data_IF_488266065756
#
_entry.id   IF_488266065756
#
_cell.length_a   1.000
_cell.length_b   1.000
_cell.length_c   1.000
_cell.angle_alpha   90.00
_cell.angle_beta   90.00
_cell.angle_gamma   90.00
#
_symmetry.space_group_name_H-M   'P 1'
#
loop_
_entity.id
_entity.type
_entity.pdbx_description
1 polymer ?
#
# COMPACT_ATOMS: atom_id res chain seq x y z
N UNK A 1 -16.08 -4.43 15.81
CA UNK A 1 -14.41 -4.65 15.03
C UNK A 1 -14.98 -6.03 14.34
N UNK A 2 -14.11 -5.90 13.38
CA UNK A 2 -13.96 -7.75 12.52
C UNK A 2 -12.67 -7.63 12.80
N UNK A 3 -12.55 -9.03 13.23
CA UNK A 3 -10.99 -9.51 13.25
C UNK A 3 -10.03 -8.78 12.50
N UNK A 4 -9.90 -8.87 11.12
CA UNK A 4 -9.20 -8.26 9.58
C UNK A 4 -8.91 -6.93 10.44
N UNK A 5 -10.14 -5.72 10.74
CA UNK A 5 -9.53 -4.14 10.77
C UNK A 5 -8.74 -4.22 12.10
N UNK A 6 -8.99 -5.08 13.26
CA UNK A 6 -7.46 -5.01 14.33
C UNK A 6 -5.90 -6.15 13.37
N UNK A 7 -6.35 -6.79 13.06
CA UNK A 7 -5.13 -7.19 12.48
C UNK A 7 -4.44 -6.38 11.08
N UNK A 8 -5.31 -5.36 10.64
CA UNK A 8 -4.59 -4.49 9.27
C UNK A 8 -3.94 -3.72 10.55
N UNK A 9 -4.80 -2.79 11.29
CA UNK A 9 -3.57 -1.86 12.50
C UNK A 9 -2.72 -2.19 13.15
N UNK A 10 -2.91 -3.48 13.59
CA UNK A 10 -1.36 -3.85 14.38
C UNK A 10 -0.27 -3.89 13.45
N UNK A 11 -0.73 -4.39 11.80
CA UNK A 11 0.50 -4.32 10.98
C UNK A 11 0.74 -3.31 10.19
N UNK A 12 0.01 -2.10 10.28
CA UNK A 12 0.36 -0.84 10.06
C UNK A 12 1.56 -0.38 11.01
N UNK A 13 1.15 -0.74 12.27
CA UNK A 13 1.70 0.13 13.42
C UNK A 13 3.28 -0.36 13.60
N UNK A 14 3.42 -1.82 13.12
CA UNK A 14 5.01 -2.66 12.86
C UNK A 14 5.46 -2.24 11.64
N UNK A 15 5.05 -1.66 10.72
CA UNK A 15 5.85 -1.57 9.35
C UNK A 15 6.09 -0.18 9.89
N UNK A 16 7.54 -0.29 9.80
CA UNK A 16 8.24 1.28 9.55
C UNK A 16 7.81 2.73 8.27
N UNK A 17 8.30 3.42 8.90
CA UNK A 17 7.38 5.00 7.93
C UNK A 17 8.83 5.16 7.26
N UNK A 18 8.81 5.84 6.49
CA UNK A 18 10.50 7.28 5.62
C UNK A 18 9.50 7.61 4.80
N UNK A 19 9.66 8.96 4.45
CA UNK A 19 9.63 10.06 3.76
C UNK A 19 9.86 9.98 1.82
N UNK A 20 9.43 9.63 1.50
CA UNK A 20 8.98 9.65 -0.32
C UNK A 20 9.82 10.85 -0.81
N UNK A 21 10.69 11.02 -2.46
CA UNK A 21 10.75 12.14 -2.52
C UNK A 21 9.46 12.78 -2.98
N UNK A 22 9.63 13.72 -2.64
CA UNK A 22 8.71 14.91 -3.49
C UNK A 22 8.03 14.71 -4.80
N UNK A 23 6.83 14.20 -5.24
CA UNK A 23 6.41 13.80 -6.38
C UNK A 23 6.41 12.40 -6.89
N UNK A 24 7.23 11.71 -6.31
CA UNK A 24 8.13 10.57 -6.60
C UNK A 24 6.39 9.36 -6.50
N UNK A 25 6.31 8.68 -7.93
CA UNK A 25 5.44 7.68 -7.42
C UNK A 25 6.10 6.85 -8.51
N UNK A 26 6.89 6.30 -8.84
CA UNK A 26 7.82 4.92 -9.07
C UNK A 26 7.44 3.62 -8.77
N UNK A 27 7.23 3.71 -7.12
CA UNK A 27 6.60 2.64 -6.94
C UNK A 27 5.19 2.73 -6.99
N UNK A 28 3.94 3.26 -7.31
CA UNK A 28 2.86 3.49 -7.10
C UNK A 28 2.32 3.28 -8.79
N UNK A 29 1.27 1.94 -8.47
CA UNK A 29 0.89 1.18 -9.65
C UNK A 29 -0.31 0.62 -9.34
N UNK A 30 -1.06 -0.49 -10.10
CA UNK A 30 -1.83 -1.16 -10.15
C UNK A 30 -1.43 -2.40 -9.38
N UNK A 31 -1.84 -1.77 -7.85
CA UNK A 31 -1.84 -3.03 -6.45
C UNK A 31 -3.30 -3.75 -6.39
N UNK A 32 -3.53 -5.12 -5.59
CA UNK A 32 -4.41 -5.09 -4.97
C UNK A 32 -4.56 -5.42 -3.77
N UNK A 33 -5.61 -5.04 -3.02
CA UNK A 33 -5.59 -4.41 -1.36
C UNK A 33 -6.66 -5.68 -0.85
N UNK A 34 -6.93 -5.96 0.28
CA UNK A 34 -7.81 -6.56 1.06
C UNK A 34 -9.34 -5.85 0.87
N UNK A 35 -10.47 -6.48 0.32
CA UNK A 35 -11.51 -5.94 0.43
C UNK A 35 -12.18 -4.80 1.82
N UNK A 36 -11.35 -5.07 2.71
CA UNK A 36 -11.52 -4.53 4.18
C UNK A 36 -10.48 -3.28 3.97
N UNK A 37 -9.68 -2.98 3.53
CA UNK A 37 -8.54 -2.04 3.16
C UNK A 37 -9.45 -1.41 1.92
N UNK A 38 -9.58 -1.35 1.12
CA UNK A 38 -10.58 -1.09 0.05
C UNK A 38 -11.67 -0.24 0.77
N UNK A 39 -12.48 -0.54 1.14
CA UNK A 39 -13.81 0.00 2.34
C UNK A 39 -13.16 1.06 2.98
N UNK A 40 -11.88 1.23 2.93
CA UNK A 40 -11.51 2.76 3.86
C UNK A 40 -10.94 3.88 2.92
N UNK A 41 -10.81 3.58 1.68
CA UNK A 41 -10.39 4.24 1.24
C UNK A 41 -11.49 5.04 0.24
N UNK A 42 -11.14 6.19 -0.52
CA UNK A 42 -12.68 6.99 -0.94
C UNK A 42 -12.62 6.25 -2.20
N UNK A 43 -14.15 6.58 -2.30
CA UNK A 43 -14.60 5.61 -3.41
C UNK A 43 -14.10 6.48 -5.54
N UNK A 44 -13.80 5.77 -6.04
CA UNK A 44 -13.58 6.30 -7.32
C UNK A 44 -14.18 6.29 -8.43
N UNK A 45 -14.80 6.14 -9.57
CA UNK A 45 -15.59 6.02 -10.52
C UNK A 45 -14.65 4.60 -11.22
N UNK A 46 -15.68 3.61 -12.16
CA UNK A 46 -15.11 2.98 -12.87
C UNK A 46 -14.04 4.22 -14.16
N UNK A 47 -14.29 4.84 -14.63
CA UNK A 47 -13.80 5.37 -15.85
C UNK A 47 -12.21 5.76 -14.60
N UNK A 48 -12.12 6.26 -13.71
CA UNK A 48 -11.28 6.89 -13.23
C UNK A 48 -10.24 5.86 -13.24
N UNK A 49 -10.69 4.43 -12.27
CA UNK A 49 -9.90 3.82 -12.06
C UNK A 49 -9.13 2.91 -13.38
N UNK A 50 -10.42 2.96 -14.62
CA UNK A 50 -9.65 2.24 -15.85
C UNK A 50 -8.73 3.09 -16.88
N UNK A 51 -8.86 4.53 -16.49
CA UNK A 51 -7.92 5.42 -16.83
C UNK A 51 -6.59 5.33 -16.07
N UNK A 52 -6.34 5.17 -14.62
CA UNK A 52 -5.22 4.97 -14.35
C UNK A 52 -4.48 3.32 -14.47
N UNK A 53 -5.40 2.44 -14.94
CA UNK A 53 -5.05 1.01 -14.39
C UNK A 53 -4.54 1.43 -16.13
N UNK A 54 -5.01 1.91 -17.30
CA UNK A 54 -4.40 1.97 -19.02
C UNK A 54 -3.06 2.78 -18.82
N UNK A 55 -2.74 3.71 -17.75
CA UNK A 55 -1.70 3.87 -17.68
C UNK A 55 -0.14 3.41 -16.50
N UNK A 56 -1.14 2.30 -15.98
CA UNK A 56 -0.34 1.55 -14.89
C UNK A 56 -0.12 2.33 -13.73
N UNK A 57 -1.10 2.93 -13.46
CA UNK A 57 -0.82 4.15 -11.80
C UNK A 57 -2.13 3.38 -10.87
N UNK A 58 -1.58 3.66 -10.42
CA UNK A 58 -2.64 4.20 -9.53
C UNK A 58 -3.69 5.02 -9.49
N UNK A 59 -5.19 4.55 -9.21
CA UNK A 59 -6.53 6.04 -8.98
C UNK A 59 -6.01 6.54 -7.87
N UNK A 60 -5.20 6.71 -6.63
CA UNK A 60 -5.16 7.93 -5.65
C UNK A 60 -3.88 8.63 -5.61
N UNK A 61 -3.17 8.21 -6.93
CA UNK A 61 -2.45 8.92 -7.49
C UNK A 61 -2.46 10.71 -7.45
N UNK A 62 -2.28 11.49 -6.95
CA UNK A 62 -2.57 12.93 -7.38
C UNK A 62 -1.43 13.84 -7.57
N UNK A 63 -1.35 14.91 -8.22
CA UNK A 63 -0.09 15.78 -8.67
C UNK A 63 0.82 15.95 -7.59
N UNK A 64 0.87 15.56 -6.15
CA UNK A 64 1.46 15.88 -5.19
C UNK A 64 1.70 14.72 -5.05
N UNK A 65 1.89 13.40 -4.95
CA UNK A 65 1.97 12.24 -4.42
C UNK A 65 0.27 11.30 -3.80
N UNK A 66 0.59 10.38 -3.20
CA UNK A 66 -0.70 9.78 -3.03
C UNK A 66 -1.89 10.42 -1.70
N UNK A 67 -2.37 10.29 -2.54
CA UNK A 67 -3.81 11.24 -1.55
C UNK A 67 -4.56 10.55 -0.61
N UNK A 68 -4.34 9.30 -0.38
CA UNK A 68 -4.45 8.03 0.68
C UNK A 68 -3.50 7.91 1.46
N UNK A 69 -2.61 8.58 1.70
CA UNK A 69 -1.18 8.51 1.98
C UNK A 69 -1.30 7.65 3.56
N UNK A 70 -1.99 8.13 4.47
CA UNK A 70 -2.33 7.57 5.87
C UNK A 70 -3.19 6.61 5.88
N UNK A 71 -4.06 6.13 5.29
CA UNK A 71 -4.32 5.58 4.63
C UNK A 71 -3.95 3.62 3.81
N UNK A 72 -2.93 4.04 3.01
CA UNK A 72 -2.35 2.84 2.31
C UNK A 72 -2.43 1.79 3.09
N UNK A 73 -3.08 0.94 1.78
CA UNK A 73 -2.72 -0.57 2.06
C UNK A 73 -1.06 -0.91 2.69
N UNK A 74 -1.47 -2.28 3.28
CA UNK A 74 -0.46 -2.75 3.73
C UNK A 74 0.66 -3.39 2.63
N UNK A 75 0.19 -4.15 1.31
CA UNK A 75 1.10 -3.71 0.43
C UNK A 75 2.09 -2.56 -0.26
N UNK A 76 0.91 -1.04 -0.44
CA UNK A 76 1.40 -0.28 -0.56
C UNK A 76 2.59 0.25 0.58
N UNK A 77 2.59 -0.01 2.07
CA UNK A 77 3.72 0.32 2.72
C UNK A 77 5.43 -0.99 2.59
N UNK A 78 4.60 -2.00 2.27
CA UNK A 78 5.96 -2.52 2.00
C UNK A 78 7.35 -1.81 1.05
N UNK A 79 6.50 -1.47 0.15
CA UNK A 79 7.50 -0.83 -0.76
C UNK A 79 8.45 0.34 0.08
N UNK A 80 9.88 0.10 0.05
CA UNK A 80 10.82 0.54 0.21
C UNK A 80 11.18 0.35 2.23
N UNK A 81 10.08 -0.39 2.78
CA UNK A 81 10.31 -1.24 4.10
C UNK A 81 10.96 -2.45 4.45
N UNK A 82 10.87 -3.10 2.81
CA UNK A 82 11.68 -4.56 2.70
C UNK A 82 12.57 -4.98 2.17
N UNK A 83 13.51 -6.19 2.09
CA UNK A 83 14.03 -6.11 0.62
C UNK A 83 13.73 -6.56 -0.71
N UNK A 84 12.45 -7.46 -0.42
CA UNK A 84 11.83 -7.60 -1.56
C UNK A 84 11.47 -6.67 -2.19
N UNK A 85 10.84 -5.64 -1.85
CA UNK A 85 10.13 -4.51 -2.08
C UNK A 85 10.93 -3.28 -2.29
N UNK A 86 12.43 -3.19 -2.43
CA UNK A 86 13.11 -1.91 -2.67
C UNK A 86 12.14 -0.79 -2.96
N UNK A 87 12.38 0.49 -2.52
CA UNK A 87 12.26 1.45 -3.25
C UNK A 87 13.61 1.87 -4.69
N UNK A 88 12.73 2.72 -5.33
CA UNK A 88 13.04 2.36 -7.19
C UNK A 88 14.91 3.79 -6.76
N UNK A 89 14.04 4.73 -5.86
CA UNK A 89 14.61 6.02 -5.20
C UNK A 89 15.65 5.39 -4.50
N UNK A 90 16.04 4.23 -3.66
CA UNK A 90 16.34 3.81 -2.71
C UNK A 90 16.04 4.43 -1.14
N UNK A 91 14.90 5.25 -1.21
CA UNK A 91 14.33 5.56 -0.14
C UNK A 91 14.32 4.76 1.04
N UNK A 92 14.73 4.62 1.86
CA UNK A 92 14.23 3.21 3.26
C UNK A 92 14.23 3.78 4.39
N UNK A 93 13.42 3.60 5.81
CA UNK A 93 13.39 3.61 7.00
C UNK A 93 15.02 3.64 7.37
N UNK A 94 15.24 3.71 8.70
CA UNK A 94 16.43 3.45 9.24
C UNK A 94 16.58 1.93 9.76
N UNK A 95 15.46 1.41 9.74
CA UNK A 95 15.58 0.22 10.25
C UNK A 95 14.03 -0.77 9.76
N UNK A 96 14.64 -1.59 8.64
CA UNK A 96 13.78 -2.47 7.87
C UNK A 96 12.71 -3.13 8.79
N UNK A 97 11.41 -3.48 7.75
CA UNK A 97 10.47 -4.17 8.50
C UNK A 97 11.08 -5.63 8.98
N UNK A 98 10.53 -6.36 10.71
CA UNK A 98 10.88 -7.28 11.07
C UNK A 98 10.65 -8.35 9.81
N UNK A 99 10.94 -9.68 9.65
CA UNK A 99 10.88 -10.58 8.23
C UNK A 99 9.57 -10.85 8.98
N UNK A 100 9.20 -11.31 10.36
CA UNK A 100 8.02 -12.49 11.45
C UNK A 100 6.79 -11.40 10.85
N UNK A 101 7.11 -9.87 10.29
CA UNK A 101 5.99 -9.02 10.37
C UNK A 101 5.68 -9.01 9.08
N UNK A 102 6.63 -9.14 7.97
CA UNK A 102 6.44 -8.85 6.26
C UNK A 102 5.71 -10.20 6.35
N UNK A 103 6.22 -11.27 6.74
CA UNK A 103 5.55 -12.83 6.99
C UNK A 103 4.01 -12.57 7.27
N UNK A 104 3.73 -12.24 8.33
CA UNK A 104 2.58 -11.99 8.62
C UNK A 104 1.30 -11.13 7.74
N UNK A 105 1.96 -9.90 6.42
CA UNK A 105 0.85 -9.38 5.73
C UNK A 105 1.17 -10.03 4.44
N UNK A 106 2.32 -11.25 4.36
CA UNK A 106 2.14 -11.97 3.05
C UNK A 106 0.75 -12.77 3.60
N UNK A 107 0.71 -13.65 4.74
CA UNK A 107 -0.20 -14.40 5.14
C UNK A 107 -2.01 -14.25 4.87
N UNK A 108 -1.68 -12.35 5.63
CA UNK A 108 -2.79 -11.68 5.87
C UNK A 108 -3.21 -11.42 4.04
N UNK A 109 -2.51 -11.28 3.02
CA UNK A 109 -2.65 -10.83 2.16
C UNK A 109 -3.25 -11.88 1.27
N UNK A 110 -2.64 -13.29 1.30
CA UNK A 110 -3.35 -14.45 0.52
C UNK A 110 -3.94 -15.11 1.48
N UNK A 111 -5.16 -14.66 2.57
CA UNK A 111 -6.25 -15.09 3.29
C UNK A 111 -7.11 -14.68 3.22
N UNK A 112 -7.11 -13.00 2.11
CA UNK A 112 -8.44 -12.25 2.09
C UNK A 112 -8.40 -12.18 0.87
N UNK A 113 -9.91 -11.43 0.61
CA UNK A 113 -10.22 -11.78 -1.03
C UNK A 113 -9.64 -10.26 -1.45
N UNK A 114 -8.86 -10.04 -2.41
CA UNK A 114 -7.93 -9.19 -3.28
C UNK A 114 -8.88 -8.65 -3.93
N UNK A 115 -9.05 -7.10 -3.82
CA UNK A 115 -9.64 -6.31 -4.84
C UNK A 115 -8.54 -5.26 -5.63
N UNK A 116 -8.56 -4.79 -7.02
CA UNK A 116 -7.78 -3.94 -7.37
C UNK A 116 -8.10 -2.98 -6.97
N UNK A 117 -7.35 -1.81 -6.58
CA UNK A 117 -7.46 -0.55 -5.88
C UNK A 117 -7.93 0.21 -7.37
#
# INVERSE_FOLDING_TARGET
>A
MSCNSQKIRDLRRQIPSFECVPGCHDCCGPVTTSSEEMARLPRNTAAEQEAALNELNCVHLGPNGCTVYEERPLICRLFGTTPTLPCPNGRRPDVLIHPAVEKQVHEYIASTRQVLV
#
